data_IF_923755348763
#
_entry.id   IF_923755348763
#
_cell.length_a   1.000
_cell.length_b   1.000
_cell.length_c   1.000
_cell.angle_alpha   90.00
_cell.angle_beta   90.00
_cell.angle_gamma   90.00
#
_symmetry.space_group_name_H-M   'P 1'
#
loop_
_entity.id
_entity.type
_entity.pdbx_description
1 polymer ?
#
# COMPACT_ATOMS: atom_id res chain seq x y z
N UNK A 1 2.81 1.87 -11.13
CA UNK A 1 2.89 3.40 -10.35
C UNK A 1 3.51 2.97 -8.93
N UNK A 2 3.55 2.85 -8.40
CA UNK A 2 4.44 1.80 -7.00
C UNK A 2 5.59 2.34 -7.20
N UNK A 3 6.60 1.92 -8.32
CA UNK A 3 8.16 2.09 -9.02
C UNK A 3 7.88 3.71 -9.20
N UNK A 4 7.06 4.27 -9.85
CA UNK A 4 7.23 5.64 -10.18
C UNK A 4 7.19 6.36 -8.92
N UNK A 5 6.20 6.42 -8.10
CA UNK A 5 6.23 6.87 -6.85
C UNK A 5 7.61 6.88 -5.69
N UNK A 6 8.01 5.32 -5.77
CA UNK A 6 9.18 5.54 -5.69
C UNK A 6 10.40 5.79 -5.59
N UNK A 7 10.65 6.16 -6.69
CA UNK A 7 11.98 6.64 -7.87
C UNK A 7 12.03 8.75 -7.81
N UNK A 8 10.23 8.94 -7.77
CA UNK A 8 9.99 10.11 -7.90
C UNK A 8 10.13 10.59 -5.82
N UNK A 9 9.74 9.81 -4.91
CA UNK A 9 10.04 10.17 -4.22
C UNK A 9 11.79 10.49 -3.46
N UNK A 10 12.32 9.19 -3.89
CA UNK A 10 14.09 9.16 -3.77
C UNK A 10 14.56 10.42 -4.17
N UNK A 11 14.20 10.82 -5.53
CA UNK A 11 14.68 11.80 -6.00
C UNK A 11 14.47 13.05 -5.33
N UNK A 12 13.66 13.11 -4.59
CA UNK A 12 13.47 14.52 -3.54
C UNK A 12 13.92 14.26 -2.59
N UNK A 13 14.76 13.16 -2.09
CA UNK A 13 15.17 12.92 -0.88
C UNK A 13 14.67 11.86 0.41
N UNK A 14 13.61 11.72 -0.27
CA UNK A 14 12.94 10.59 0.81
C UNK A 14 13.58 9.30 0.69
N UNK A 15 13.73 8.67 1.99
CA UNK A 15 14.04 7.30 2.14
C UNK A 15 13.53 6.07 2.14
N UNK A 16 13.31 5.48 1.31
CA UNK A 16 11.88 4.88 0.76
C UNK A 16 12.01 2.83 1.42
N UNK A 17 11.06 2.21 2.08
CA UNK A 17 10.70 1.06 2.20
C UNK A 17 9.60 1.12 0.78
N UNK A 18 10.57 0.27 -0.31
CA UNK A 18 9.58 -0.51 -1.11
C UNK A 18 9.02 -1.95 -0.72
N UNK A 19 7.68 -1.80 -0.49
CA UNK A 19 6.92 -2.85 -0.54
C UNK A 19 6.03 -3.73 -1.63
N UNK A 20 6.89 -4.80 -1.84
CA UNK A 20 6.54 -5.78 -2.81
C UNK A 20 6.26 -7.44 -2.72
N UNK A 21 5.35 -8.02 -2.92
CA UNK A 21 5.45 -8.68 -2.75
C UNK A 21 5.81 -10.21 -3.75
N UNK A 22 5.66 -9.43 -5.12
CA UNK A 22 6.26 -10.05 -6.08
C UNK A 22 5.35 -10.98 -6.57
N UNK A 23 3.75 -10.97 -6.01
CA UNK A 23 3.30 -11.43 -7.36
C UNK A 23 2.81 -10.61 -8.31
N UNK A 24 1.88 -11.61 -9.18
CA UNK A 24 1.33 -11.11 -10.93
C UNK A 24 0.16 -10.32 -10.67
N UNK A 25 -0.03 -9.64 -11.53
CA UNK A 25 -0.98 -8.71 -11.77
C UNK A 25 -2.31 -9.62 -10.94
N UNK A 26 -2.52 -11.11 -10.65
CA UNK A 26 -3.67 -11.48 -10.83
C UNK A 26 -3.74 -11.63 -9.13
N UNK A 27 -2.55 -11.95 -8.29
CA UNK A 27 -2.19 -12.26 -7.31
C UNK A 27 -2.01 -13.48 -7.16
N UNK A 28 -1.65 -13.97 -8.18
CA UNK A 28 -0.78 -15.45 -7.59
C UNK A 28 1.02 -15.11 -7.85
N UNK A 29 1.65 -16.35 -7.93
CA UNK A 29 3.20 -16.51 -7.72
C UNK A 29 3.77 -15.70 -6.06
N UNK A 30 4.95 -15.19 -6.47
CA UNK A 30 5.91 -14.43 -5.97
C UNK A 30 7.28 -14.18 -6.05
N UNK A 31 7.80 -13.69 -6.46
CA UNK A 31 9.30 -12.64 -7.22
C UNK A 31 9.65 -11.59 -6.87
N UNK A 32 10.17 -11.34 -5.79
CA UNK A 32 11.04 -10.22 -5.03
C UNK A 32 11.74 -9.49 -6.33
N UNK A 33 12.27 -10.08 -7.23
CA UNK A 33 13.12 -9.65 -8.35
C UNK A 33 12.39 -7.59 -8.53
N UNK A 34 11.04 -7.92 -8.91
CA UNK A 34 10.98 -6.49 -9.54
C UNK A 34 11.01 -5.75 -8.02
N UNK A 35 10.75 -6.01 -6.80
CA UNK A 35 11.05 -5.03 -5.58
C UNK A 35 12.36 -4.36 -5.53
N UNK A 36 13.22 -5.72 -5.62
CA UNK A 36 14.89 -5.62 -5.45
C UNK A 36 15.03 -4.58 -6.80
N UNK A 37 14.70 -4.75 -7.69
CA UNK A 37 15.14 -3.58 -9.00
C UNK A 37 14.89 -2.38 -8.41
N UNK A 38 13.65 -2.17 -8.03
CA UNK A 38 13.33 -0.89 -8.10
C UNK A 38 14.74 0.16 -6.48
N UNK A 39 14.81 -0.98 -5.24
CA UNK A 39 16.00 -0.87 -4.23
C UNK A 39 17.09 -0.14 -5.25
N UNK A 40 17.73 -1.34 -6.69
CA UNK A 40 18.50 -0.84 -6.50
C UNK A 40 18.80 0.50 -7.74
N UNK A 41 17.80 0.21 -8.29
CA UNK A 41 17.85 1.92 -8.82
C UNK A 41 18.09 2.97 -8.67
N UNK A 42 17.33 2.78 -7.25
CA UNK A 42 16.98 4.44 -6.07
C UNK A 42 18.72 4.04 -5.89
N UNK A 43 19.10 3.22 -5.37
CA UNK A 43 20.39 3.33 -4.31
C UNK A 43 21.79 3.76 -5.94
N UNK A 44 21.24 3.46 -6.89
CA UNK A 44 22.33 3.72 -8.36
C UNK A 44 22.17 5.19 -8.38
N UNK A 45 20.75 5.95 -8.19
CA UNK A 45 20.81 7.38 -8.11
C UNK A 45 21.24 7.86 -7.13
N UNK A 46 21.61 7.34 -5.78
CA UNK A 46 22.36 8.12 -4.94
C UNK A 46 21.42 8.16 -3.45
N UNK A 47 20.13 7.99 -3.55
CA UNK A 47 19.10 7.44 -2.89
C UNK A 47 18.87 6.43 -1.73
N UNK A 48 18.19 6.48 -0.90
CA UNK A 48 18.04 5.32 0.25
C UNK A 48 17.00 4.42 -0.02
N UNK A 49 16.96 3.28 -0.08
CA UNK A 49 15.86 2.52 -0.44
C UNK A 49 16.39 1.32 0.80
N UNK A 50 14.82 0.44 1.10
CA UNK A 50 14.96 -0.74 1.66
C UNK A 50 13.79 -1.90 0.95
N UNK A 51 13.90 -3.23 0.43
CA UNK A 51 13.08 -3.94 0.48
C UNK A 51 12.31 -4.59 1.56
N UNK A 52 10.83 -4.52 1.34
CA UNK A 52 10.10 -5.27 2.18
C UNK A 52 8.88 -6.47 1.36
N UNK A 53 9.13 -7.07 1.46
CA UNK A 53 8.10 -8.18 0.91
C UNK A 53 6.58 -8.72 2.01
N UNK A 54 6.23 -7.99 2.89
CA UNK A 54 4.76 -7.93 3.36
C UNK A 54 3.65 -8.51 2.75
N UNK A 55 2.84 -9.48 2.83
CA UNK A 55 1.27 -9.47 2.45
C UNK A 55 0.71 -8.33 3.17
N UNK A 56 0.17 -7.16 2.38
CA UNK A 56 -0.25 -5.61 3.13
C UNK A 56 -1.54 -6.77 3.68
N UNK A 57 -2.59 -7.40 3.06
CA UNK A 57 -3.35 -8.24 3.98
C UNK A 57 -3.27 -8.89 5.57
N UNK A 58 -2.07 -9.22 5.55
CA UNK A 58 -1.84 -9.64 6.69
C UNK A 58 -1.15 -8.48 8.08
N UNK A 59 -1.96 -8.89 8.96
CA UNK A 59 -1.41 -7.78 10.68
C UNK A 59 -0.41 -7.94 10.29
N UNK A 60 0.53 -9.06 10.75
CA UNK A 60 1.73 -9.02 11.78
C UNK A 60 2.78 -8.58 10.48
N UNK A 61 2.56 -8.98 9.41
CA UNK A 61 3.74 -8.71 8.21
C UNK A 61 3.67 -7.15 8.31
N UNK A 62 2.69 -6.71 8.08
CA UNK A 62 1.89 -5.25 7.96
C UNK A 62 3.12 -4.47 9.45
N UNK A 63 2.53 -4.79 10.67
CA UNK A 63 2.92 -4.13 11.81
C UNK A 63 4.52 -4.19 11.88
N UNK A 64 5.13 -5.62 11.44
CA UNK A 64 6.73 -5.11 11.25
C UNK A 64 7.38 -4.73 10.05
N UNK A 65 6.74 -4.44 9.22
CA UNK A 65 6.93 -3.86 7.79
C UNK A 65 7.03 -1.88 8.21
N UNK A 66 5.66 -1.74 8.98
CA UNK A 66 6.08 -0.44 9.71
C UNK A 66 7.20 -0.08 10.45
N UNK A 67 7.40 -1.09 11.49
CA UNK A 67 8.36 -0.96 12.36
C UNK A 67 9.81 -0.88 11.48
N UNK A 68 9.76 -2.02 10.51
CA UNK A 68 11.17 -1.51 9.64
C UNK A 68 11.61 -0.10 9.47
N UNK A 69 10.71 0.24 8.80
CA UNK A 69 10.47 1.93 8.02
C UNK A 69 11.10 2.53 9.61
N UNK A 70 10.54 2.65 10.54
CA UNK A 70 11.22 3.57 11.65
C UNK A 70 12.63 2.96 12.28
N UNK A 71 12.41 1.40 12.51
CA UNK A 71 13.92 0.76 12.69
C UNK A 71 15.30 0.96 11.83
N UNK A 72 15.04 1.45 10.36
CA UNK A 72 15.23 1.88 9.34
C UNK A 72 16.14 3.52 9.18
N UNK A 73 15.04 4.02 9.53
CA UNK A 73 15.09 5.58 8.99
C UNK A 73 14.87 6.21 10.08
N UNK A 74 14.42 5.62 11.44
CA UNK A 74 13.87 6.58 12.54
C UNK A 74 12.79 7.13 12.58
N UNK A 75 11.79 7.06 11.32
CA UNK A 75 10.04 8.03 11.63
C UNK A 75 10.11 7.23 9.88
N UNK A 76 8.51 7.54 10.09
CA UNK A 76 7.09 7.15 8.73
C UNK A 76 6.76 8.27 8.97
N UNK A 77 6.70 9.02 7.72
CA UNK A 77 6.37 10.87 7.44
C UNK A 77 5.22 10.32 6.33
N UNK A 78 5.81 9.33 5.43
CA UNK A 78 4.69 9.48 4.21
C UNK A 78 4.55 7.76 4.23
N UNK A 79 3.32 7.66 3.59
CA UNK A 79 2.03 6.11 3.76
C UNK A 79 2.14 6.36 2.07
N UNK A 80 2.42 5.35 1.30
CA UNK A 80 1.38 5.73 -0.05
C UNK A 80 0.77 3.78 -0.20
N UNK A 81 -0.44 3.55 -0.29
CA UNK A 81 -0.92 2.14 -0.42
C UNK A 81 -1.36 1.88 -2.02
N UNK A 82 -0.46 1.54 -2.72
CA UNK A 82 -0.92 1.39 -4.01
C UNK A 82 -0.72 -0.52 -4.33
N UNK A 83 -0.60 -1.21 -3.46
CA UNK A 83 -0.90 -2.43 -3.83
C UNK A 83 -2.07 -3.09 -4.01
N UNK A 84 -2.00 -4.05 -5.34
CA UNK A 84 -3.24 -4.41 -5.63
C UNK A 84 -3.38 -5.44 -7.14
N UNK A 85 -4.26 -6.40 -6.81
CA UNK A 85 -4.59 -7.17 -8.10
C UNK A 85 -5.78 -6.98 -9.08
N UNK A 86 -5.76 -7.97 -10.03
CA UNK A 86 -7.02 -7.93 -10.97
C UNK A 86 -8.14 -9.42 -10.70
N UNK A 87 -8.97 -9.26 -10.66
CA UNK A 87 -9.63 -10.75 -11.31
C UNK A 87 -10.77 -10.54 -11.74
N UNK A 88 -10.69 -9.83 -13.08
CA UNK A 88 -12.10 -8.84 -13.46
C UNK A 88 -12.84 -9.89 -14.60
N UNK A 89 -13.97 -10.50 -13.79
CA UNK A 89 -15.01 -10.84 -14.84
C UNK A 89 -17.06 -10.02 -14.11
N UNK A 90 -17.53 -10.77 -15.07
CA UNK A 90 -19.06 -10.48 -14.87
C UNK A 90 -19.57 -10.99 -13.46
N UNK A 91 -20.20 -10.35 -12.85
CA UNK A 91 -20.78 -10.68 -11.19
C UNK A 91 -21.02 -11.97 -11.05
N UNK A 92 -21.88 -12.43 -12.25
CA UNK A 92 -22.34 -13.75 -12.29
C UNK A 92 -21.67 -14.91 -12.63
N UNK A 93 -20.29 -14.51 -13.13
CA UNK A 93 -18.97 -15.96 -13.02
C UNK A 93 -17.84 -15.30 -12.28
N UNK A 94 -18.12 -14.46 -11.24
CA UNK A 94 -17.25 -14.12 -9.70
C UNK A 94 -17.23 -14.84 -8.72
N UNK A 95 -16.01 -15.41 -8.54
CA UNK A 95 -15.91 -16.63 -7.23
C UNK A 95 -15.86 -15.97 -5.97
N UNK A 96 -16.10 -16.70 -5.05
CA UNK A 96 -16.41 -15.82 -3.97
C UNK A 96 -14.37 -15.98 -3.31
N UNK A 97 -13.56 -16.65 -4.05
CA UNK A 97 -12.17 -16.11 -4.43
C UNK A 97 -11.65 -15.24 -4.56
N UNK A 98 -12.12 -15.51 -5.59
CA UNK A 98 -11.65 -13.88 -6.74
C UNK A 98 -12.61 -12.47 -5.89
N UNK A 99 -13.60 -12.94 -5.45
CA UNK A 99 -14.25 -11.84 -4.69
C UNK A 99 -13.43 -11.04 -3.42
N UNK A 100 -13.26 -12.28 -2.61
CA UNK A 100 -12.81 -12.00 -1.35
C UNK A 100 -11.06 -11.77 -1.77
N UNK A 101 -9.98 -11.73 -2.41
CA UNK A 101 -8.56 -12.11 -2.21
C UNK A 101 -8.79 -10.36 -3.10
N UNK A 102 -9.49 -10.13 -4.05
CA UNK A 102 -9.63 -8.79 -4.17
C UNK A 102 -10.02 -7.44 -3.25
N UNK A 103 -11.09 -8.12 -2.62
CA UNK A 103 -11.46 -7.03 -1.41
C UNK A 103 -10.24 -7.59 -0.22
N UNK A 104 -10.24 -8.03 0.03
CA UNK A 104 -8.50 -8.49 1.19
C UNK A 104 -7.57 -7.90 0.79
N UNK A 105 -6.83 -8.02 -0.53
CA UNK A 105 -5.61 -7.16 -0.86
C UNK A 105 -5.70 -5.84 -0.98
N UNK A 106 -6.77 -5.34 -1.93
CA UNK A 106 -7.25 -3.29 -1.55
C UNK A 106 -7.61 -2.76 -0.36
N UNK A 107 -8.45 -3.17 -0.14
CA UNK A 107 -9.72 -2.78 0.84
C UNK A 107 -8.85 -2.61 2.46
N UNK A 108 -8.90 -4.09 3.01
CA UNK A 108 -7.85 -4.31 4.11
C UNK A 108 -6.49 -4.47 3.71
N UNK A 109 -5.53 -4.55 2.52
CA UNK A 109 -4.87 -4.16 2.52
C UNK A 109 -4.22 -2.57 2.31
N UNK A 110 -5.38 -1.67 2.19
CA UNK A 110 -4.93 -0.45 2.62
C UNK A 110 -5.34 0.26 4.16
N UNK A 111 -6.02 -0.42 4.61
CA UNK A 111 -6.45 -0.22 6.24
C UNK A 111 -5.31 -0.86 6.75
N UNK A 112 -4.93 -1.90 6.65
CA UNK A 112 -3.81 -2.73 7.73
C UNK A 112 -2.88 -1.31 7.75
N UNK A 113 -2.22 -0.98 6.89
CA UNK A 113 -0.63 -0.18 7.04
C UNK A 113 -1.42 1.18 7.21
N UNK A 114 -2.58 1.76 7.12
CA UNK A 114 -2.92 2.56 7.66
C UNK A 114 -3.34 3.09 9.46
N UNK A 115 -3.74 1.80 9.91
CA UNK A 115 -4.35 1.65 10.93
C UNK A 115 -3.31 1.68 11.74
N UNK A 116 -1.87 0.54 11.78
CA UNK A 116 -0.42 0.59 12.11
C UNK A 116 0.48 1.95 11.96
N UNK A 117 0.81 2.62 11.25
CA UNK A 117 1.14 3.62 11.21
C UNK A 117 0.33 5.07 12.10
N UNK A 118 -0.82 4.75 11.72
CA UNK A 118 -1.95 5.96 12.71
C UNK A 118 -1.52 5.53 14.09
N UNK A 119 -1.49 4.40 14.69
CA UNK A 119 -0.89 3.73 15.95
C UNK A 119 0.29 4.93 16.20
N UNK A 120 1.23 4.29 15.09
CA UNK A 120 2.78 4.68 15.46
C UNK A 120 2.72 6.65 15.44
N UNK A 121 1.92 7.11 14.38
CA UNK A 121 2.22 8.68 14.79
C UNK A 121 1.64 9.41 15.78
N UNK A 122 0.28 8.26 16.41
CA UNK A 122 -0.48 8.83 17.31
C UNK A 122 0.45 8.57 18.61
N UNK A 123 1.40 8.03 19.31
CA UNK A 123 2.27 7.71 20.03
C UNK A 123 3.05 8.55 19.94
N UNK A 124 3.79 8.82 19.01
CA UNK A 124 4.51 10.88 18.76
C UNK A 124 4.28 11.76 19.02
N UNK A 125 2.51 11.64 18.78
CA UNK A 125 2.12 13.10 19.35
C UNK A 125 1.68 12.87 21.03
N UNK A 126 1.49 11.82 21.43
CA UNK A 126 1.29 12.11 22.72
C UNK A 126 2.43 12.01 23.62
N UNK A 127 3.95 11.43 22.68
CA UNK A 127 5.28 11.74 22.97
C UNK A 127 5.60 13.55 22.98
N UNK A 128 4.80 14.23 22.24
CA UNK A 128 5.04 15.63 22.55
C UNK A 128 5.83 16.00 21.38
N UNK A 129 5.93 14.89 20.15
CA UNK A 129 6.95 15.04 19.42
C UNK A 129 5.68 15.71 17.94
N UNK A 130 6.53 16.65 16.97
CA UNK A 130 5.92 17.08 15.98
C UNK A 130 5.27 15.83 15.16
N UNK A 131 4.25 15.80 14.87
CA UNK A 131 3.85 15.02 13.40
C UNK A 131 3.50 15.78 12.36
N UNK A 132 4.19 15.47 11.06
CA UNK A 132 3.59 16.01 9.73
C UNK A 132 3.19 15.22 8.97
N UNK A 133 2.32 13.78 9.38
CA UNK A 133 2.24 13.19 8.56
C UNK A 133 1.27 12.91 7.42
N UNK A 134 1.90 12.20 6.28
CA UNK A 134 0.82 12.54 4.54
C UNK A 134 0.15 10.74 4.54
N UNK A 135 -1.03 10.23 4.15
CA UNK A 135 -1.56 9.22 3.85
C UNK A 135 -1.48 9.33 2.60
N UNK A 136 -1.25 8.35 1.22
CA UNK A 136 -2.02 8.56 -0.27
C UNK A 136 -2.17 6.98 -0.50
N UNK A 137 -4.01 7.36 -0.78
CA UNK A 137 -4.55 5.77 -0.81
C UNK A 137 -4.66 5.89 -2.60
N UNK A 138 -4.43 4.89 -3.28
CA UNK A 138 -4.72 4.60 -4.68
C UNK A 138 -6.22 4.04 -4.78
N UNK A 139 -7.08 4.79 -5.13
CA UNK A 139 -8.63 4.23 -5.80
C UNK A 139 -8.10 4.22 -7.47
N UNK A 140 -9.71 4.42 -7.84
CA UNK A 140 -9.73 4.13 -9.56
C UNK A 140 -11.13 4.63 -10.09
N UNK A 141 -10.73 5.13 -11.01
CA UNK A 141 -11.40 5.75 -11.96
C UNK A 141 -13.01 4.48 -11.56
N UNK A 142 -12.89 3.08 -11.79
CA UNK A 142 -13.90 2.13 -11.49
C UNK A 142 -14.28 2.09 -9.93
N UNK A 143 -13.75 2.60 -9.17
CA UNK A 143 -14.53 2.97 -7.48
C UNK A 143 -15.62 3.98 -7.78
N UNK A 144 -15.22 4.81 -8.63
CA UNK A 144 -16.15 6.42 -8.63
C UNK A 144 -17.03 6.47 -10.07
N UNK A 145 -17.08 5.70 -11.28
CA UNK A 145 -17.96 5.38 -12.15
C UNK A 145 -18.10 3.99 -12.66
N UNK A 146 -17.62 3.24 -11.98
CA UNK A 146 -18.05 1.34 -11.97
C UNK A 146 -17.50 1.20 -13.56
N UNK A 147 -17.02 0.10 -13.90
CA UNK A 147 -16.71 -0.85 -14.94
C UNK A 147 -17.57 -2.28 -14.90
N UNK A 148 -17.72 -3.12 -16.00
CA UNK A 148 -18.43 -3.97 -16.43
C UNK A 148 -17.46 -4.39 -16.42
N UNK A 149 -17.53 -5.83 -15.41
CA UNK A 149 -16.75 -7.09 -15.21
C UNK A 149 -15.74 -6.40 -14.12
N UNK A 150 -16.35 -5.41 -13.20
CA UNK A 150 -14.98 -5.54 -12.23
C UNK A 150 -15.84 -4.80 -10.31
N UNK A 151 -16.68 -5.79 -10.59
CA UNK A 151 -17.48 -5.86 -9.52
C UNK A 151 -16.88 -5.52 -7.62
N UNK A 152 -15.58 -6.55 -7.79
CA UNK A 152 -14.93 -6.88 -7.05
C UNK A 152 -14.23 -5.59 -6.60
N UNK A 153 -12.98 -5.29 -8.14
CA UNK A 153 -12.35 -4.10 -7.92
C UNK A 153 -13.17 -2.73 -7.61
N UNK A 154 -13.71 -2.65 -8.30
CA UNK A 154 -14.64 -1.40 -8.03
C UNK A 154 -15.48 -1.13 -6.86
N UNK A 155 -16.07 -2.24 -6.22
CA UNK A 155 -16.65 -2.24 -4.56
C UNK A 155 -15.45 -2.27 -3.76
N UNK A 156 -14.12 -2.24 -4.07
CA UNK A 156 -12.85 -2.15 -3.13
C UNK A 156 -12.28 -0.66 -3.13
N UNK A 157 -12.43 -0.45 -4.39
CA UNK A 157 -11.81 0.95 -4.50
C UNK A 157 -12.72 2.23 -4.39
N UNK A 158 -13.90 2.29 -4.35
CA UNK A 158 -14.91 2.96 -3.13
C UNK A 158 -14.92 3.09 -1.89
N UNK A 159 -14.79 1.74 -1.43
CA UNK A 159 -14.30 1.58 0.09
C UNK A 159 -13.43 2.41 0.56
N UNK A 160 -12.09 2.22 -0.32
CA UNK A 160 -10.85 2.87 -0.12
C UNK A 160 -11.07 4.81 0.05
N UNK A 161 -11.85 4.88 -1.23
CA UNK A 161 -12.01 6.33 -1.34
C UNK A 161 -12.48 6.90 0.22
N UNK A 162 -14.12 6.16 0.68
CA UNK A 162 -14.80 6.42 1.81
C UNK A 162 -14.08 6.54 3.18
N UNK A 163 -12.73 5.24 3.13
CA UNK A 163 -11.91 5.07 4.13
C UNK A 163 -11.23 6.09 4.56
N UNK A 164 -10.69 6.83 2.95
CA UNK A 164 -9.46 8.05 2.64
C UNK A 164 -10.35 9.00 3.53
N UNK A 165 -11.39 9.79 3.33
CA UNK A 165 -12.32 10.84 3.77
C UNK A 165 -12.60 10.46 5.62
N UNK A 166 -12.63 9.43 6.14
CA UNK A 166 -13.15 9.02 7.56
C UNK A 166 -11.84 9.51 8.11
N UNK A 167 -10.38 8.69 7.63
CA UNK A 167 -9.01 8.79 8.33
C UNK A 167 -8.60 9.77 8.21
N UNK A 168 -9.04 10.87 7.17
CA UNK A 168 -8.60 12.10 7.39
C UNK A 168 -9.34 13.02 8.03
N UNK A 169 -10.33 12.32 8.84
CA UNK A 169 -11.13 13.08 9.86
C UNK A 169 -11.19 13.17 11.27
N UNK A 170 -10.58 11.81 11.62
CA UNK A 170 -9.90 11.15 12.87
C UNK A 170 -8.62 11.87 13.02
#
# INVERSE_FOLDING_TARGET
>A
MGRAYALMLAEHGAKIIVNDIGSAPDGRGGDAKPGEQVVAEIRAAGGEATLNTADVSDAKAVEAMIRQAIDTYGNLDILINNAGILRDKLVINTSEDDWDTVVRVHLKGTFLPMHHAGIYWRLQTKAGKAVDARVINTTSHSGLYCNVGQANYAAAKAGIAALTIVAARE
#
